data_IF_540500639604
#
_entry.id   IF_540500639604
#
_cell.length_a   1.000
_cell.length_b   1.000
_cell.length_c   1.000
_cell.angle_alpha   90.00
_cell.angle_beta   90.00
_cell.angle_gamma   90.00
#
_symmetry.space_group_name_H-M   'P 1'
#
loop_
_entity.id
_entity.type
_entity.pdbx_description
1 polymer ?
#
# COMPACT_ATOMS: atom_id res chain seq x y z
N UNK A 1 -22.20 13.77 -13.38
CA UNK A 1 -20.65 13.52 -12.93
C UNK A 1 -20.96 12.52 -11.98
N UNK A 2 -20.95 11.50 -11.81
CA UNK A 2 -21.02 10.68 -10.54
C UNK A 2 -19.95 10.96 -9.80
N UNK A 3 -19.33 11.54 -8.38
CA UNK A 3 -18.38 12.34 -7.53
C UNK A 3 -17.95 10.88 -7.02
N UNK A 4 -16.58 10.84 -7.36
CA UNK A 4 -15.72 10.14 -6.11
C UNK A 4 -15.97 10.44 -4.85
N UNK A 5 -16.68 9.39 -4.15
CA UNK A 5 -16.42 8.92 -2.72
C UNK A 5 -15.45 8.63 -2.55
N UNK A 6 -14.52 9.65 -1.61
CA UNK A 6 -13.19 9.22 -1.03
C UNK A 6 -13.11 9.00 0.29
N UNK A 7 -13.16 8.09 1.38
CA UNK A 7 -13.16 7.25 2.67
C UNK A 7 -12.35 8.79 2.93
N UNK A 8 -12.92 9.38 3.85
CA UNK A 8 -12.28 10.40 4.94
C UNK A 8 -11.48 9.96 5.92
N UNK A 9 -11.52 9.03 5.96
CA UNK A 9 -10.50 8.52 7.01
C UNK A 9 -9.48 7.41 6.23
N UNK A 10 -8.59 7.34 6.46
CA UNK A 10 -7.78 5.98 6.57
C UNK A 10 -7.49 5.14 7.33
N UNK A 11 -7.78 4.10 6.32
CA UNK A 11 -7.79 2.66 7.51
C UNK A 11 -6.04 2.00 7.73
N UNK A 12 -5.98 1.89 8.92
CA UNK A 12 -4.57 2.06 9.32
C UNK A 12 -4.98 0.63 10.02
N UNK A 13 -3.79 -0.61 10.09
CA UNK A 13 -3.23 -1.90 10.60
C UNK A 13 -2.47 -2.27 10.51
N UNK A 14 -1.79 -3.83 11.32
CA UNK A 14 -1.11 -4.22 10.32
C UNK A 14 -1.12 -4.94 9.67
N UNK A 15 -0.60 -5.29 8.77
CA UNK A 15 -0.53 -6.51 7.43
C UNK A 15 1.07 -6.78 6.85
N UNK A 16 1.39 -7.39 5.65
CA UNK A 16 2.10 -8.15 5.42
C UNK A 16 2.48 -8.02 4.33
N UNK A 17 3.53 -7.38 4.26
CA UNK A 17 4.00 -6.78 2.49
C UNK A 17 5.18 -8.25 1.78
N UNK A 18 4.11 -8.64 0.40
CA UNK A 18 4.98 -9.73 -0.09
C UNK A 18 5.95 -8.88 -0.99
N UNK A 19 7.19 -8.79 -1.36
CA UNK A 19 8.04 -8.59 -2.06
C UNK A 19 8.91 -9.72 -2.54
N UNK A 20 9.20 -10.22 -3.85
CA UNK A 20 9.52 -11.02 -4.50
C UNK A 20 9.66 -12.52 -3.51
N UNK A 21 8.04 -12.73 -3.10
CA UNK A 21 8.27 -14.01 -2.15
C UNK A 21 8.54 -13.98 -1.01
N UNK A 22 9.16 -12.76 -0.51
CA UNK A 22 9.57 -12.70 0.60
C UNK A 22 8.38 -11.71 1.33
N UNK A 23 7.99 -12.41 2.72
CA UNK A 23 6.88 -11.68 2.93
C UNK A 23 7.33 -10.73 4.74
N UNK A 24 7.38 -9.47 4.96
CA UNK A 24 7.72 -8.81 5.95
C UNK A 24 6.29 -8.18 6.35
N UNK A 25 6.76 -8.50 7.96
CA UNK A 25 5.71 -7.63 8.74
C UNK A 25 5.72 -6.05 8.59
N UNK A 26 4.46 -5.21 8.08
CA UNK A 26 4.37 -3.52 7.90
C UNK A 26 3.33 -3.33 8.94
N UNK A 27 3.78 -1.93 9.49
CA UNK A 27 1.93 -1.20 10.07
C UNK A 27 1.77 -0.64 8.49
N UNK A 28 0.16 -0.61 7.77
CA UNK A 28 -0.24 -0.29 6.73
C UNK A 28 -1.34 1.25 7.36
N UNK A 29 -1.31 3.24 5.99
CA UNK A 29 -2.06 3.13 6.36
C UNK A 29 -2.61 3.57 4.84
N UNK A 30 -4.10 3.33 4.54
CA UNK A 30 -4.52 2.94 3.43
C UNK A 30 -6.01 4.29 3.13
N UNK A 31 -6.23 4.77 1.97
CA UNK A 31 -6.92 5.81 1.75
C UNK A 31 -7.54 5.25 0.26
N UNK A 32 -8.98 4.48 0.80
CA UNK A 32 -9.46 4.11 -0.66
C UNK A 32 -10.22 5.39 -1.20
N UNK A 33 -10.39 5.58 -2.66
CA UNK A 33 -11.31 5.97 -3.04
C UNK A 33 -12.19 5.18 -4.50
N UNK A 34 -13.11 5.38 -4.34
CA UNK A 34 -13.81 4.50 -5.39
C UNK A 34 -14.26 5.32 -6.22
N UNK A 35 -13.85 5.24 -7.56
CA UNK A 35 -14.05 6.11 -8.65
C UNK A 35 -15.49 5.44 -9.77
N UNK A 36 -15.54 6.53 -10.62
CA UNK A 36 -17.13 6.07 -11.57
C UNK A 36 -15.92 4.77 -12.68
N UNK A 37 -17.74 3.60 -12.67
CA UNK A 37 -17.63 2.62 -13.05
C UNK A 37 -16.79 1.39 -12.06
N UNK A 38 -16.92 1.51 -11.13
CA UNK A 38 -16.33 0.72 -9.81
C UNK A 38 -14.87 0.35 -9.36
N UNK A 39 -14.30 1.12 -10.05
CA UNK A 39 -12.56 1.22 -10.72
C UNK A 39 -12.11 1.85 -9.35
N UNK A 40 -11.43 0.87 -8.04
CA UNK A 40 -11.15 1.65 -7.07
C UNK A 40 -9.65 2.15 -7.13
N UNK A 41 -9.45 3.14 -6.25
CA UNK A 41 -7.95 3.84 -6.50
C UNK A 41 -7.76 3.93 -5.16
N UNK A 42 -6.47 4.04 -4.73
CA UNK A 42 -6.44 4.69 -3.51
C UNK A 42 -4.49 4.92 -3.38
N UNK A 43 -3.98 5.40 -2.10
CA UNK A 43 -2.95 5.89 -2.10
C UNK A 43 -2.85 5.45 -0.54
N UNK A 44 -1.42 5.09 -0.04
CA UNK A 44 -1.42 4.56 1.25
C UNK A 44 0.12 4.48 1.81
N UNK A 45 0.79 4.55 2.72
CA UNK A 45 1.96 4.60 3.62
C UNK A 45 1.66 3.34 3.95
N UNK A 46 3.11 2.62 4.12
CA UNK A 46 3.81 1.13 4.80
C UNK A 46 4.83 1.38 5.35
N UNK A 47 4.85 1.39 6.99
CA UNK A 47 5.73 1.45 7.88
C UNK A 47 6.86 0.07 7.92
N UNK A 48 7.83 -0.17 8.17
CA UNK A 48 8.31 -1.11 8.45
C UNK A 48 9.81 -1.76 7.93
N UNK A 49 10.38 -2.65 7.51
CA UNK A 49 11.62 -2.78 7.25
C UNK A 49 12.77 -1.94 6.22
N UNK A 50 13.41 -0.95 6.65
CA UNK A 50 13.93 0.00 5.33
C UNK A 50 14.44 -0.77 4.31
N UNK A 51 15.39 -2.06 4.38
CA UNK A 51 15.99 -2.89 3.50
C UNK A 51 14.95 -3.20 2.68
N UNK A 52 13.48 -4.39 2.93
CA UNK A 52 12.15 -4.55 2.62
C UNK A 52 11.53 -3.26 1.79
N UNK A 53 11.30 -2.49 2.51
CA UNK A 53 11.08 -1.02 1.33
C UNK A 53 11.48 -0.51 0.66
N UNK A 54 12.60 -0.86 0.51
CA UNK A 54 13.84 -0.75 -1.09
C UNK A 54 13.25 -1.04 -1.70
N UNK A 55 13.65 -2.82 -1.81
CA UNK A 55 13.56 -3.89 -2.59
C UNK A 55 11.39 -3.73 -2.75
N UNK A 56 10.96 -3.52 -2.16
CA UNK A 56 9.28 -2.80 -3.14
C UNK A 56 8.99 -1.96 -4.17
N UNK A 57 10.08 -0.92 -3.57
CA UNK A 57 10.01 0.41 -4.66
C UNK A 57 11.13 -0.25 -5.81
N UNK A 58 11.89 -1.13 -5.90
CA UNK A 58 12.92 -1.65 -6.68
C UNK A 58 11.84 -2.47 -8.07
N UNK A 59 11.25 -3.24 -7.09
CA UNK A 59 10.26 -4.25 -7.88
C UNK A 59 8.92 -3.89 -8.62
N UNK A 60 8.63 -2.35 -8.13
CA UNK A 60 7.23 -2.24 -8.47
C UNK A 60 6.33 -2.75 -8.40
N UNK A 61 5.72 -3.36 -8.72
CA UNK A 61 4.52 -4.11 -8.04
C UNK A 61 4.72 -5.19 -7.03
N UNK A 62 3.62 -4.54 -5.91
CA UNK A 62 3.77 -6.11 -4.38
C UNK A 62 2.86 -6.22 -4.07
N UNK A 63 2.34 -7.05 -3.01
CA UNK A 63 1.39 -7.77 -2.69
C UNK A 63 1.35 -7.14 -1.19
N UNK A 64 0.28 -6.42 -1.00
CA UNK A 64 0.43 -5.60 0.45
C UNK A 64 -1.04 -6.59 0.96
N UNK A 65 -1.08 -7.45 2.28
CA UNK A 65 -1.96 -8.38 2.90
C UNK A 65 -2.32 -7.57 4.20
N UNK A 66 -3.42 -7.05 4.49
CA UNK A 66 -4.63 -6.12 5.53
C UNK A 66 -4.71 -7.04 6.62
N UNK A 67 -4.92 -6.39 7.63
CA UNK A 67 -5.16 -7.42 8.75
C UNK A 67 -6.59 -8.06 8.84
N UNK A 68 -7.26 -7.58 8.14
CA UNK A 68 -8.61 -8.61 7.04
C UNK A 68 -8.32 -9.85 6.39
N UNK A 69 -7.09 -10.26 6.08
CA UNK A 69 -6.44 -10.93 5.04
C UNK A 69 -6.57 -10.48 3.68
N UNK A 70 -7.38 -9.33 3.46
CA UNK A 70 -7.28 -9.19 2.30
C UNK A 70 -6.49 -8.81 1.47
N UNK A 71 -6.06 -9.08 0.02
CA UNK A 71 -4.49 -8.80 -0.11
C UNK A 71 -4.77 -7.82 -1.39
N UNK A 72 -4.42 -7.15 -1.40
CA UNK A 72 -4.33 -5.60 -2.45
C UNK A 72 -3.25 -5.87 -3.14
N UNK A 73 -2.87 -5.71 -4.70
CA UNK A 73 -1.75 -4.89 -5.13
C UNK A 73 -1.82 -3.59 -4.99
N UNK A 74 -0.12 -3.46 -5.05
CA UNK A 74 0.02 -2.03 -4.91
C UNK A 74 1.82 -1.69 -5.39
N UNK A 75 1.82 -0.47 -5.81
CA UNK A 75 2.90 -0.02 -5.92
C UNK A 75 3.51 0.90 -5.18
N UNK A 76 4.80 0.47 -4.88
CA UNK A 76 5.27 1.66 -3.95
C UNK A 76 5.87 2.58 -4.71
N UNK A 77 5.68 4.23 -4.88
CA UNK A 77 6.07 5.03 -5.64
C UNK A 77 6.80 6.05 -5.02
N UNK A 78 7.45 6.19 -3.70
CA UNK A 78 8.15 6.72 -2.90
C UNK A 78 8.71 6.36 -1.74
N UNK A 79 9.86 6.50 -1.42
CA UNK A 79 10.59 6.02 -0.14
C UNK A 79 11.84 7.13 0.07
N UNK A 80 12.19 6.86 1.43
CA UNK A 80 13.47 7.73 1.71
C UNK A 80 14.46 6.61 2.07
N UNK A 81 16.11 7.11 1.54
CA UNK A 81 16.52 5.73 1.83
C UNK A 81 17.03 5.88 3.35
N UNK A 82 16.88 4.44 3.96
CA UNK A 82 17.25 4.32 5.27
C UNK A 82 15.89 4.47 6.25
N UNK A 83 15.26 5.03 5.32
CA UNK A 83 13.46 5.53 6.04
C UNK A 83 12.81 4.07 6.21
N UNK A 84 12.37 4.25 7.23
CA UNK A 84 10.84 2.83 7.69
C UNK A 84 9.65 3.12 7.18
N UNK A 85 9.10 4.38 6.16
CA UNK A 85 8.10 4.92 5.65
C UNK A 85 8.20 4.65 3.98
N UNK A 86 7.62 3.95 3.16
CA UNK A 86 7.45 4.18 2.11
C UNK A 86 5.80 4.38 1.59
N UNK A 87 5.55 4.86 0.28
CA UNK A 87 4.34 5.63 -0.09
C UNK A 87 4.16 4.97 -1.17
N UNK A 88 2.88 3.74 -1.40
CA UNK A 88 2.17 3.51 -2.78
C UNK A 88 1.07 4.12 -3.49
N UNK A 89 0.75 3.38 -4.41
CA UNK A 89 -0.52 3.59 -4.95
C UNK A 89 -1.26 1.99 -5.19
N UNK A 90 -2.66 2.16 -5.32
CA UNK A 90 -2.88 0.77 -5.74
C UNK A 90 -3.30 0.75 -7.13
N UNK A 91 -2.66 -0.64 -7.39
CA UNK A 91 -2.83 -1.00 -8.89
C UNK A 91 -4.39 -1.46 -9.47
#
# INVERSE_FOLDING_TARGET
MPVAKVQKLPRTGDGVLTVARQDSAVAFSLLLASGPAGRKSGKGSVTGDPDILRQAFRAGECRLTLDDSEAINIAVVAHTEGGEVAYFELR
#
